data_IF_038018731461
#
_entry.id   IF_038018731461
#
_cell.length_a   1.000
_cell.length_b   1.000
_cell.length_c   1.000
_cell.angle_alpha   90.00
_cell.angle_beta   90.00
_cell.angle_gamma   90.00
#
_symmetry.space_group_name_H-M   'P 1'
#
loop_
_entity.id
_entity.type
_entity.pdbx_description
1 polymer ?
#
# COMPACT_ATOMS: atom_id res chain seq x y z
N UNK A 1 -16.94 18.54 -7.09
CA UNK A 1 -16.23 18.75 -5.92
C UNK A 1 -14.52 18.64 -6.05
N UNK A 2 -14.38 17.03 -6.81
CA UNK A 2 -12.75 16.94 -6.55
C UNK A 2 -11.88 17.79 -7.02
N UNK A 3 -12.15 18.39 -8.67
CA UNK A 3 -11.52 19.67 -9.09
C UNK A 3 -11.56 21.13 -8.10
N UNK A 4 -12.66 21.37 -7.61
CA UNK A 4 -12.63 22.90 -6.69
C UNK A 4 -11.55 22.15 -5.70
N UNK A 5 -11.28 20.91 -4.72
CA UNK A 5 -10.63 21.05 -3.95
C UNK A 5 -8.66 21.09 -4.30
N UNK A 6 -8.39 19.92 -5.58
CA UNK A 6 -7.39 19.89 -6.23
C UNK A 6 -7.03 21.72 -6.40
N UNK A 7 -7.54 22.07 -6.80
CA UNK A 7 -7.38 23.42 -7.74
C UNK A 7 -7.06 24.91 -6.12
N UNK A 8 -7.99 24.41 -4.75
CA UNK A 8 -8.02 24.93 -3.41
C UNK A 8 -6.20 24.69 -3.42
N UNK A 9 -6.06 23.68 -3.10
CA UNK A 9 -4.76 23.09 -2.71
C UNK A 9 -3.69 23.42 -3.61
N UNK A 10 -3.63 23.78 -5.16
CA UNK A 10 -2.44 24.55 -5.90
C UNK A 10 -2.27 26.06 -5.26
N UNK A 11 -3.03 26.56 -4.59
CA UNK A 11 -3.00 27.74 -3.41
C UNK A 11 -1.80 27.52 -2.71
N UNK A 12 0.07 28.09 -3.03
CA UNK A 12 0.40 28.09 -2.39
C UNK A 12 0.43 29.27 -1.06
N UNK A 13 -0.21 30.36 -1.22
CA UNK A 13 -0.94 30.79 -0.06
C UNK A 13 -1.39 30.84 1.20
N UNK A 14 -2.04 29.37 0.43
CA UNK A 14 -3.32 28.86 1.51
C UNK A 14 -2.87 28.72 2.71
N UNK A 15 -2.25 29.32 4.12
CA UNK A 15 -2.19 28.51 5.41
C UNK A 15 -2.84 27.25 6.18
N UNK A 16 -4.07 27.91 6.15
CA UNK A 16 -4.49 26.65 6.99
C UNK A 16 -5.05 25.80 5.86
N UNK A 17 -4.65 24.69 6.19
CA UNK A 17 -5.55 23.22 5.30
C UNK A 17 -5.57 22.10 5.65
N UNK A 18 -6.31 22.24 7.03
CA UNK A 18 -6.67 21.62 7.65
C UNK A 18 -8.20 21.20 7.28
N UNK A 19 -8.57 20.00 7.51
CA UNK A 19 -10.01 19.69 6.85
C UNK A 19 -11.17 20.67 7.14
N UNK A 20 -11.57 21.32 7.93
CA UNK A 20 -12.43 22.49 8.44
C UNK A 20 -11.75 23.63 8.02
N UNK A 21 -10.71 23.89 7.86
CA UNK A 21 -10.38 25.23 6.94
C UNK A 21 -10.72 25.19 5.28
N UNK A 22 -10.47 23.80 4.70
CA UNK A 22 -10.41 23.80 3.48
C UNK A 22 -12.42 23.77 2.98
N UNK A 23 -13.45 22.88 3.92
CA UNK A 23 -14.48 23.12 3.87
C UNK A 23 -14.77 24.28 3.90
N UNK A 24 -14.53 25.25 4.75
CA UNK A 24 -15.43 26.77 4.47
C UNK A 24 -14.83 27.16 3.71
N UNK A 25 -13.48 27.29 3.36
CA UNK A 25 -12.68 27.81 1.74
C UNK A 25 -13.89 27.66 0.70
N UNK A 26 -14.56 26.30 0.40
CA UNK A 26 -15.21 25.87 -0.42
C UNK A 26 -16.75 25.98 -0.43
N UNK A 27 -16.98 26.91 0.93
CA UNK A 27 -18.31 26.90 1.31
C UNK A 27 -19.15 25.68 1.36
N UNK A 28 -18.36 24.23 1.84
CA UNK A 28 -19.31 23.24 2.02
C UNK A 28 -20.31 23.44 3.74
N UNK A 29 -21.03 23.97 3.43
CA UNK A 29 -21.38 24.30 5.04
C UNK A 29 -22.50 23.45 5.84
N UNK A 30 -23.17 22.37 4.61
CA UNK A 30 -24.03 21.75 4.96
C UNK A 30 -23.29 20.57 5.20
N UNK A 31 -24.38 19.66 6.31
CA UNK A 31 -23.49 18.42 7.06
C UNK A 31 -23.66 17.43 5.70
N UNK A 32 -24.51 17.48 4.91
CA UNK A 32 -24.25 16.42 3.36
C UNK A 32 -22.68 16.75 2.54
N UNK A 33 -22.61 18.31 2.43
CA UNK A 33 -21.73 18.24 1.89
C UNK A 33 -20.63 18.34 2.83
N UNK A 34 -20.25 18.71 4.20
CA UNK A 34 -19.45 18.62 4.56
C UNK A 34 -19.05 16.49 4.83
N UNK A 35 -20.24 16.05 4.75
CA UNK A 35 -19.59 14.36 4.66
C UNK A 35 -19.10 13.85 3.29
N UNK A 36 -19.81 14.35 2.02
CA UNK A 36 -19.28 14.36 1.08
C UNK A 36 -18.11 14.72 1.36
N UNK A 37 -17.43 15.94 1.61
CA UNK A 37 -15.96 16.23 1.48
C UNK A 37 -15.30 15.52 1.97
N UNK A 38 -15.50 15.15 3.27
CA UNK A 38 -14.49 14.24 3.91
C UNK A 38 -14.25 12.70 3.18
N UNK A 39 -15.60 11.99 2.76
CA UNK A 39 -15.31 11.00 2.53
C UNK A 39 -14.33 10.90 1.05
N UNK A 40 -14.30 12.48 0.26
CA UNK A 40 -13.53 12.59 -0.99
C UNK A 40 -12.35 12.97 -0.60
N UNK A 41 -11.59 13.26 0.80
CA UNK A 41 -10.77 13.79 1.49
C UNK A 41 -9.67 12.35 1.47
N UNK A 42 -10.77 11.59 2.30
CA UNK A 42 -10.19 10.01 2.57
C UNK A 42 -9.75 9.54 1.27
N UNK A 43 -10.61 9.14 0.06
CA UNK A 43 -10.16 8.80 -0.81
C UNK A 43 -8.84 9.16 -2.00
N UNK A 44 -8.86 10.88 -1.85
CA UNK A 44 -7.66 11.46 -2.31
C UNK A 44 -6.21 10.91 -1.62
N UNK A 45 -6.67 10.91 -0.63
CA UNK A 45 -5.42 10.44 0.70
C UNK A 45 -5.10 8.66 0.05
N UNK A 46 -6.09 8.12 0.78
CA UNK A 46 -6.06 6.41 -0.64
C UNK A 46 -5.42 6.47 -2.03
N UNK A 47 -5.67 7.14 -2.56
CA UNK A 47 -5.29 6.95 -3.60
C UNK A 47 -3.86 7.79 -4.31
N UNK A 48 -3.26 8.44 -3.02
CA UNK A 48 -2.27 8.71 -2.96
C UNK A 48 -1.77 10.03 -3.79
N UNK A 49 -3.18 10.83 -4.13
CA UNK A 49 -2.99 12.24 -4.50
C UNK A 49 -2.60 13.79 -3.77
N UNK A 50 -3.30 13.38 -2.42
CA UNK A 50 -3.37 14.03 -1.41
C UNK A 50 -2.51 13.88 -0.36
N UNK A 51 -1.74 14.25 0.87
CA UNK A 51 -1.07 13.78 1.61
C UNK A 51 -0.90 15.01 2.78
N UNK A 52 -1.64 14.31 4.11
CA UNK A 52 -1.61 15.38 5.31
C UNK A 52 0.06 14.97 5.81
N UNK A 53 0.16 16.45 6.36
CA UNK A 53 1.78 16.47 7.10
C UNK A 53 1.22 16.67 8.73
N UNK A 54 2.17 16.78 9.55
CA UNK A 54 2.08 16.04 10.89
C UNK A 54 1.28 16.88 12.11
N UNK A 55 0.56 18.27 11.24
CA UNK A 55 -0.46 19.02 11.80
C UNK A 55 -1.58 19.32 11.32
N UNK A 56 -1.72 18.29 10.39
CA UNK A 56 -3.30 17.53 9.72
C UNK A 56 -3.34 18.42 8.65
N UNK A 57 -2.57 19.34 7.92
CA UNK A 57 -2.54 19.74 6.53
C UNK A 57 -2.66 19.12 5.47
N UNK A 58 -3.50 19.02 4.52
CA UNK A 58 -3.58 18.45 3.41
C UNK A 58 -2.86 19.28 2.29
N UNK A 59 -1.90 18.67 1.61
CA UNK A 59 -1.21 19.15 0.23
C UNK A 59 -1.14 17.94 -0.51
N UNK A 60 -1.17 19.07 -2.08
CA UNK A 60 -0.82 18.06 -3.28
C UNK A 60 0.54 17.26 -3.32
N UNK A 61 0.79 15.58 -3.64
CA UNK A 61 1.91 15.00 -3.33
C UNK A 61 2.92 15.07 -4.15
N UNK A 62 2.43 16.17 -5.14
CA UNK A 62 3.70 17.27 -5.92
C UNK A 62 4.35 17.92 -5.35
N UNK A 63 4.25 18.66 -4.30
CA UNK A 63 4.61 19.59 -3.47
C UNK A 63 5.33 19.10 -2.50
N UNK A 64 5.43 17.85 -2.04
CA UNK A 64 6.43 17.01 -1.45
C UNK A 64 7.82 16.02 -1.69
N UNK A 65 7.60 16.21 -2.92
CA UNK A 65 8.46 15.76 -3.91
C UNK A 65 8.59 14.21 -3.66
N UNK A 66 7.55 13.31 -3.28
CA UNK A 66 6.82 12.34 -3.23
C UNK A 66 6.42 11.83 -4.79
N UNK A 67 6.91 10.17 -5.02
CA UNK A 67 6.60 9.81 -6.49
C UNK A 67 5.58 8.35 -6.11
N UNK A 68 4.80 8.27 -7.20
CA UNK A 68 4.00 6.96 -7.06
C UNK A 68 5.08 5.98 -8.25
N UNK A 69 5.12 4.45 -7.92
CA UNK A 69 5.10 3.96 -8.28
C UNK A 69 5.18 2.30 -8.29
N UNK A 70 5.24 1.50 -9.42
CA UNK A 70 5.50 0.15 -9.06
C UNK A 70 6.60 -0.62 -8.39
N UNK A 71 6.39 -1.10 -6.89
CA UNK A 71 7.82 -2.04 -6.59
C UNK A 71 7.37 -3.48 -7.27
N UNK A 72 8.99 -3.62 -7.75
CA UNK A 72 9.73 -4.39 -8.10
C UNK A 72 10.65 -5.10 -6.75
N UNK A 73 10.40 -6.39 -6.36
CA UNK A 73 11.48 -7.17 -5.42
C UNK A 73 12.10 -7.81 -5.88
N UNK A 74 13.43 -8.11 -5.61
CA UNK A 74 13.77 -9.28 -5.57
C UNK A 74 14.13 -10.32 -4.86
N UNK A 75 14.75 -11.30 -4.85
CA UNK A 75 15.31 -12.71 -3.85
C UNK A 75 15.85 -12.10 -2.69
N UNK A 76 17.26 -10.93 -3.04
CA UNK A 76 17.58 -10.57 -1.85
C UNK A 76 17.34 -9.54 -0.81
N UNK A 77 15.79 -9.17 -1.35
CA UNK A 77 14.65 -8.18 0.08
C UNK A 77 14.87 -6.69 -0.34
N UNK A 78 15.56 -6.41 -1.68
CA UNK A 78 15.59 -4.76 -1.72
C UNK A 78 14.41 -4.92 -3.38
N UNK A 79 14.52 -3.63 -3.90
CA UNK A 79 13.44 -3.57 -4.69
C UNK A 79 14.33 -2.26 -5.35
N UNK A 80 12.95 -2.24 -6.45
CA UNK A 80 13.08 -0.72 -7.39
C UNK A 80 11.48 -0.52 -7.50
N UNK A 81 11.59 0.76 -7.21
CA UNK A 81 10.41 1.62 -7.79
C UNK A 81 10.34 2.26 -9.23
N UNK A 82 9.39 1.90 -9.99
CA UNK A 82 9.64 2.46 -11.28
C UNK A 82 8.13 3.38 -11.58
N UNK A 83 8.93 4.70 -11.82
CA UNK A 83 8.16 5.94 -11.48
C UNK A 83 7.63 6.39 -12.97
N UNK A 84 8.27 5.91 -14.19
CA UNK A 84 7.78 6.21 -15.51
C UNK A 84 8.88 4.89 -16.42
N UNK A 85 9.08 5.27 -17.91
CA UNK A 85 9.54 4.54 -18.28
C UNK A 85 11.21 4.39 -18.43
N UNK A 86 11.43 5.48 -17.60
CA UNK A 86 12.94 6.19 -17.89
C UNK A 86 13.78 6.12 -16.55
N UNK A 87 12.61 6.16 -15.30
CA UNK A 87 13.10 6.53 -14.34
C UNK A 87 12.76 5.56 -12.74
N UNK A 88 13.81 4.58 -12.43
CA UNK A 88 13.75 3.78 -11.11
C UNK A 88 14.29 4.15 -9.98
N UNK A 89 14.06 3.93 -9.04
CA UNK A 89 14.56 4.47 -7.48
C UNK A 89 14.67 3.12 -6.85
N UNK A 90 16.19 2.55 -6.63
CA UNK A 90 16.76 1.80 -5.27
C UNK A 90 15.45 1.77 -3.95
N UNK A 91 15.14 0.77 -3.86
CA UNK A 91 14.28 0.93 -2.27
C UNK A 91 15.64 -0.28 -1.71
N UNK A 92 15.90 0.46 -0.57
CA UNK A 92 16.38 -1.01 0.43
C UNK A 92 15.66 -1.56 1.19
N UNK A 93 16.25 -2.93 1.37
CA UNK A 93 15.16 -3.72 2.34
C UNK A 93 14.57 -2.82 3.55
N UNK A 94 15.32 -2.17 4.08
CA UNK A 94 14.91 -1.15 5.65
C UNK A 94 13.53 -0.37 5.60
N UNK A 95 13.23 -0.02 4.13
CA UNK A 95 12.90 1.38 3.19
C UNK A 95 11.57 0.82 2.83
N UNK A 96 11.33 -0.66 2.18
CA UNK A 96 10.29 -0.92 1.98
C UNK A 96 8.83 -0.81 2.83
N UNK A 97 9.15 -0.54 4.36
CA UNK A 97 7.84 -0.39 5.30
C UNK A 97 6.79 -1.17 5.39
N UNK A 98 6.61 -2.64 4.93
CA UNK A 98 5.80 -3.22 4.51
C UNK A 98 5.11 -3.75 3.19
N UNK A 99 5.96 -2.91 2.20
CA UNK A 99 5.49 -2.97 1.21
C UNK A 99 5.82 -4.49 0.38
N UNK A 100 5.52 -4.92 -0.59
CA UNK A 100 5.65 -6.29 -1.31
C UNK A 100 5.62 -6.07 -2.40
N UNK A 101 5.96 -7.60 -3.54
CA UNK A 101 6.02 -7.57 -4.63
C UNK A 101 4.93 -7.01 -6.11
N UNK A 102 5.04 -6.05 -6.55
CA UNK A 102 3.99 -5.41 -7.65
C UNK A 102 2.93 -4.15 -6.85
N UNK A 103 3.24 -4.06 -5.81
CA UNK A 103 2.35 -3.08 -4.95
C UNK A 103 2.61 -1.64 -5.39
N UNK A 104 1.49 -1.30 -6.19
CA UNK A 104 1.65 0.63 -5.92
C UNK A 104 1.94 1.17 -4.42
N UNK A 105 3.12 2.16 -4.83
CA UNK A 105 3.51 2.51 -3.45
C UNK A 105 4.10 4.13 -3.85
N UNK A 106 3.94 4.69 -2.97
CA UNK A 106 4.12 5.99 -2.49
C UNK A 106 5.60 6.09 -1.81
N UNK A 107 6.66 6.57 -2.35
CA UNK A 107 8.07 6.83 -2.10
C UNK A 107 8.41 8.59 -2.18
N UNK A 108 9.08 8.67 -1.00
CA UNK A 108 10.21 10.05 -0.66
C UNK A 108 11.37 9.68 -1.15
N UNK A 109 12.00 10.51 -2.25
CA UNK A 109 13.34 10.42 -3.19
C UNK A 109 14.05 10.81 -2.16
N UNK A 110 15.48 10.40 -2.51
CA UNK A 110 16.74 11.42 -1.92
C UNK A 110 17.60 10.44 -3.08
N UNK A 111 19.09 11.37 -2.97
CA UNK A 111 20.07 10.64 -4.17
C UNK A 111 21.14 10.70 -2.48
N UNK A 112 21.95 8.73 -2.77
CA UNK A 112 22.52 8.49 -1.96
C UNK A 112 23.86 8.20 -3.14
N UNK A 113 25.05 8.55 -2.71
CA UNK A 113 26.56 8.73 -3.64
C UNK A 113 25.96 8.49 -4.97
N UNK A 114 25.23 9.69 -5.65
CA UNK A 114 24.79 10.32 -6.70
C UNK A 114 23.92 9.33 -7.34
N UNK A 115 23.51 8.15 -6.39
CA UNK A 115 21.86 7.20 -7.48
C UNK A 115 20.22 7.50 -6.79
N UNK A 116 19.65 7.74 -7.66
CA UNK A 116 18.62 7.97 -6.94
C UNK A 116 17.71 6.64 -6.07
N UNK A 117 17.43 7.54 -4.75
CA UNK A 117 17.13 6.13 -3.86
C UNK A 117 15.46 6.36 -3.60
N UNK A 118 15.12 5.56 -2.76
CA UNK A 118 13.29 6.06 -2.35
C UNK A 118 13.16 5.09 -0.96
N UNK A 119 12.57 5.62 -0.50
CA UNK A 119 11.83 5.46 0.77
C UNK A 119 10.48 4.91 0.65
N UNK A 120 9.67 4.22 1.15
CA UNK A 120 8.22 3.59 0.75
C UNK A 120 7.35 4.38 1.94
N UNK A 121 6.66 5.50 1.47
CA UNK A 121 6.09 5.92 2.60
C UNK A 121 4.76 6.07 2.82
N UNK A 122 4.32 4.98 1.86
CA UNK A 122 2.48 3.98 1.68
C UNK A 122 2.57 3.67 0.76
N UNK A 123 1.55 2.18 1.69
CA UNK A 123 1.01 1.52 0.16
C UNK A 123 -0.04 1.80 -0.59
N UNK A 124 -0.19 2.29 -1.38
CA UNK A 124 -1.16 2.90 -2.65
C UNK A 124 -2.49 1.84 -2.67
N UNK A 125 -2.07 0.67 -3.71
CA UNK A 125 -2.86 -0.51 -3.46
C UNK A 125 -1.78 -2.29 -3.68
N UNK A 126 -2.40 -2.34 -3.06
CA UNK A 126 -1.68 -4.46 -3.04
C UNK A 126 -1.51 -4.90 -4.78
N UNK A 127 -0.71 -5.59 -5.15
CA UNK A 127 -0.41 -5.67 -6.56
C UNK A 127 -0.67 -7.14 -6.30
N UNK A 128 -0.53 -7.89 -5.32
CA UNK A 128 -0.44 -9.32 -5.44
C UNK A 128 -1.38 -9.49 -4.46
N UNK A 129 -2.88 -10.31 -4.35
CA UNK A 129 -3.56 -10.55 -3.42
C UNK A 129 -3.64 -11.81 -3.18
N UNK A 130 -2.78 -12.92 -4.05
CA UNK A 130 -3.37 -14.31 -4.41
C UNK A 130 -1.60 -14.97 -4.35
N UNK A 131 -1.47 -15.63 -3.30
CA UNK A 131 -0.01 -16.89 -3.89
C UNK A 131 -0.58 -18.06 -3.92
N UNK A 132 0.33 -18.94 -4.41
CA UNK A 132 0.51 -20.63 -4.21
C UNK A 132 1.70 -20.78 -3.64
N UNK A 133 1.26 -21.84 -2.38
CA UNK A 133 1.82 -21.80 -1.03
C UNK A 133 1.88 -23.94 -0.67
N UNK A 134 2.35 -23.85 0.07
CA UNK A 134 2.90 -25.58 0.22
C UNK A 134 1.54 -24.86 2.05
N UNK A 135 0.75 -25.80 2.32
CA UNK A 135 0.32 -26.04 3.42
C UNK A 135 1.40 -26.72 4.32
N UNK A 136 1.18 -25.95 5.77
CA UNK A 136 2.32 -26.63 6.79
C UNK A 136 1.40 -27.03 8.57
N UNK A 137 1.63 -27.96 9.22
CA UNK A 137 0.95 -27.62 10.37
C UNK A 137 1.72 -26.48 10.98
N UNK A 138 0.96 -25.55 11.89
CA UNK A 138 1.18 -24.97 12.83
C UNK A 138 0.69 -25.06 14.10
N UNK A 139 1.14 -24.36 15.16
CA UNK A 139 0.30 -24.45 16.70
C UNK A 139 -1.18 -24.00 16.64
N UNK A 140 -1.79 -23.54 16.19
CA UNK A 140 -3.29 -23.54 15.99
C UNK A 140 -3.81 -22.87 14.63
N UNK A 141 -3.00 -22.62 14.07
CA UNK A 141 -3.10 -22.30 12.45
C UNK A 141 -2.99 -23.00 11.71
N UNK A 142 -3.09 -23.68 10.15
CA UNK A 142 -2.26 -23.75 9.35
C UNK A 142 -1.35 -22.53 8.61
N UNK A 143 -0.16 -23.01 8.27
CA UNK A 143 0.80 -22.41 7.86
C UNK A 143 0.94 -22.39 6.21
N UNK A 144 1.46 -21.19 5.21
CA UNK A 144 1.14 -21.33 3.88
C UNK A 144 2.65 -20.76 3.49
N UNK A 145 3.45 -21.74 3.07
CA UNK A 145 4.59 -21.06 2.79
C UNK A 145 4.71 -20.83 1.26
N UNK A 146 4.76 -19.69 1.01
CA UNK A 146 4.84 -19.33 -0.12
C UNK A 146 5.90 -19.88 -1.15
N UNK A 147 5.14 -20.16 -2.37
CA UNK A 147 6.23 -20.97 -3.64
C UNK A 147 7.57 -19.73 -4.48
N UNK A 148 6.92 -18.44 -4.10
CA UNK A 148 7.27 -17.29 -4.94
C UNK A 148 8.69 -16.89 -3.66
N UNK A 149 10.16 -16.99 -3.75
CA UNK A 149 11.21 -16.85 -2.88
C UNK A 149 11.23 -15.26 -2.86
N UNK A 150 10.50 -14.12 -3.39
CA UNK A 150 10.08 -13.46 -3.00
C UNK A 150 9.30 -12.82 -1.69
N UNK A 151 8.79 -14.08 -0.88
CA UNK A 151 7.94 -13.58 -0.31
C UNK A 151 8.53 -14.48 0.94
N UNK A 152 9.17 -14.15 1.48
CA UNK A 152 9.84 -14.43 3.00
C UNK A 152 8.92 -14.80 3.82
N UNK A 153 7.83 -14.71 3.94
CA UNK A 153 6.73 -14.14 5.34
C UNK A 153 5.47 -15.61 5.14
N UNK A 154 5.36 -16.23 6.19
CA UNK A 154 4.49 -16.99 5.82
C UNK A 154 3.06 -16.67 6.25
N UNK A 155 1.99 -16.99 5.78
CA UNK A 155 0.89 -16.70 5.67
C UNK A 155 -0.04 -17.80 6.87
N UNK A 156 -0.50 -17.16 7.37
CA UNK A 156 -1.42 -17.76 8.35
C UNK A 156 -2.94 -17.87 8.05
N UNK A 157 -3.25 -19.34 8.18
CA UNK A 157 -4.86 -19.40 7.66
C UNK A 157 -5.92 -20.18 9.17
N UNK A 158 -6.84 -19.80 9.60
CA UNK A 158 -7.61 -20.33 10.25
C UNK A 158 -8.18 -21.45 10.18
N UNK A 159 -8.61 -22.38 10.92
CA UNK A 159 -9.95 -23.34 10.50
C UNK A 159 -10.58 -23.19 10.41
N UNK A 160 -11.39 -21.94 10.05
CA UNK A 160 -12.34 -21.43 9.43
C UNK A 160 -12.52 -21.29 8.03
N UNK A 161 -11.22 -20.89 7.62
CA UNK A 161 -10.75 -20.11 6.25
C UNK A 161 -9.76 -21.26 5.74
N UNK A 162 -9.91 -22.55 6.38
CA UNK A 162 -8.75 -23.37 5.69
C UNK A 162 -9.29 -24.23 4.32
N UNK A 163 -10.49 -24.48 4.31
CA UNK A 163 -11.33 -24.85 3.27
C UNK A 163 -11.53 -26.21 2.89
N UNK A 164 -11.02 -27.18 3.65
CA UNK A 164 -10.96 -28.67 3.90
C UNK A 164 -9.06 -28.54 3.64
N UNK A 165 -8.31 -27.94 3.24
CA UNK A 165 -6.89 -28.05 2.80
C UNK A 165 -6.39 -28.58 4.27
N UNK A 166 -5.10 -29.18 3.74
CA UNK A 166 -4.22 -30.50 5.26
C UNK A 166 -3.00 -29.94 4.64
N UNK A 167 -2.41 -30.10 5.47
CA UNK A 167 -0.60 -30.36 5.75
C UNK A 167 -0.45 -31.21 4.46
N UNK A 168 0.91 -30.57 3.28
CA UNK A 168 0.90 -31.54 2.31
C UNK A 168 0.53 -30.75 1.48
N UNK A 169 -0.72 -30.14 1.07
CA UNK A 169 -1.67 -29.23 -0.07
C UNK A 169 -0.84 -28.27 -0.22
N UNK A 170 -0.96 -27.96 -1.91
CA UNK A 170 -0.47 -27.13 -2.63
C UNK A 170 -2.01 -26.07 -2.67
N UNK A 171 -1.61 -25.05 -2.45
CA UNK A 171 -2.72 -24.28 -2.70
C UNK A 171 -2.75 -22.40 -3.17
N UNK A 172 -3.67 -22.34 -3.57
CA UNK A 172 -3.64 -20.76 -3.40
C UNK A 172 -4.48 -20.20 -2.96
N UNK A 173 -3.70 -19.07 -1.85
CA UNK A 173 -4.29 -18.13 -0.38
C UNK A 173 -4.56 -17.34 -0.95
N UNK A 174 -5.66 -15.98 -0.66
CA UNK A 174 -5.59 -15.03 -0.56
C UNK A 174 -5.54 -14.43 0.31
N UNK A 175 -4.52 -12.83 0.55
CA UNK A 175 -4.11 -12.56 1.87
C UNK A 175 -5.46 -11.61 1.82
N UNK A 176 -5.98 -11.68 3.36
CA UNK A 176 -7.42 -10.61 3.61
C UNK A 176 -6.27 -9.68 4.53
N UNK A 177 -5.51 -10.05 5.04
CA UNK A 177 -4.80 -9.42 6.03
C UNK A 177 -3.19 -9.15 6.34
N UNK A 178 -2.32 -7.93 6.11
CA UNK A 178 -1.17 -7.62 6.07
C UNK A 178 -0.17 -7.45 7.20
N UNK A 179 -1.00 -7.04 8.38
CA UNK A 179 -0.26 -6.66 9.11
C UNK A 179 -1.22 -7.28 10.59
N UNK A 180 -0.38 -7.39 12.23
CA UNK A 180 0.84 -7.35 12.19
C UNK A 180 1.44 -8.59 11.69
N UNK A 181 0.55 -9.90 11.16
CA UNK A 181 1.45 -10.59 10.17
C UNK A 181 0.43 -11.12 9.14
N UNK A 182 0.78 -11.90 8.15
CA UNK A 182 -0.09 -12.03 7.04
C UNK A 182 -1.04 -13.12 7.66
N UNK A 183 -2.54 -13.06 7.23
CA UNK A 183 -3.74 -13.74 7.29
C UNK A 183 -4.37 -14.00 5.88
N UNK A 184 -4.89 -14.90 5.57
CA UNK A 184 -5.55 -15.24 4.36
C UNK A 184 -6.56 -16.58 4.44
N UNK A 185 -6.88 -16.98 3.56
CA UNK A 185 -8.33 -18.00 2.70
C UNK A 185 -7.63 -18.49 1.92
N UNK A 186 -7.75 -20.02 1.96
CA UNK A 186 -7.83 -20.97 1.07
C UNK A 186 -8.30 -20.59 0.12
N UNK A 187 -8.35 -20.75 -1.22
CA UNK A 187 -9.15 -20.05 -2.27
C UNK A 187 -9.36 -21.65 -3.57
N UNK A 188 -8.23 -22.16 -3.28
CA UNK A 188 -8.59 -23.34 -4.33
C UNK A 188 -7.29 -24.06 -3.65
N UNK A 189 -7.62 -25.35 -3.55
CA UNK A 189 -6.54 -26.70 -3.34
C UNK A 189 -6.02 -27.07 -4.88
N UNK A 190 -4.70 -27.05 -5.29
CA UNK A 190 -4.05 -27.37 -6.58
C UNK A 190 -3.72 -28.91 -6.61
N UNK A 191 -3.62 -29.33 -5.61
CA UNK A 191 -3.32 -30.85 -5.24
C UNK A 191 -2.03 -31.21 -4.27
N UNK A 192 -1.32 -32.37 -3.84
CA UNK A 192 -0.78 -32.75 -3.05
C UNK A 192 0.87 -32.26 -3.56
N UNK A 193 1.96 -32.40 -2.61
CA UNK A 193 3.30 -32.30 -3.38
C UNK A 193 3.74 -33.66 -3.38
#
# INVERSE_FOLDING_TARGET
>A
MKEDVLELLKNKDLKDRRIDALASALHYDSTEEYIAFVKLMNKLEEDGEVIRDNHNNYHLIDDFHYLKGILSLNKKGFGFVKVDEETEYYINSKNLNGAFDQDEVMIETTVYRGKPEGRVVKIIKRGMTRLVGLVRKGRRELIIMPDDPKFTDWIYVDEAHAHGAMPGHKVVVEIKKYEPYLKGDIVKIIGHK
#
